data_IF_456591463296
#
_entry.id   IF_456591463296
#
_cell.length_a   1.000
_cell.length_b   1.000
_cell.length_c   1.000
_cell.angle_alpha   90.00
_cell.angle_beta   90.00
_cell.angle_gamma   90.00
#
_symmetry.space_group_name_H-M   'P 1'
#
loop_
_entity.id
_entity.type
_entity.pdbx_description
1 polymer ?
#
# COMPACT_ATOMS: atom_id res chain seq x y z
N UNK A 1 12.66 -12.97 55.38
CA UNK A 1 12.92 -13.04 53.53
C UNK A 1 14.86 -11.65 54.23
N UNK A 2 15.72 -12.48 53.47
CA UNK A 2 16.83 -11.79 54.44
C UNK A 2 17.31 -10.74 53.20
N UNK A 3 17.85 -9.29 53.64
CA UNK A 3 17.96 -8.42 52.55
C UNK A 3 19.26 -8.57 51.34
N UNK A 4 19.35 -10.01 50.90
CA UNK A 4 19.76 -10.72 50.04
C UNK A 4 19.16 -10.94 48.81
N UNK A 5 17.72 -11.68 49.33
CA UNK A 5 16.70 -12.01 48.86
C UNK A 5 15.91 -10.87 48.25
N UNK A 6 15.81 -10.09 49.23
CA UNK A 6 15.16 -8.70 48.27
C UNK A 6 15.53 -7.65 47.49
N UNK A 7 17.29 -7.77 47.67
CA UNK A 7 18.22 -7.11 46.37
C UNK A 7 17.90 -8.05 45.38
N UNK A 8 18.17 -9.55 45.28
CA UNK A 8 18.15 -10.18 44.09
C UNK A 8 16.76 -10.27 43.06
N UNK A 9 15.42 -10.33 44.45
CA UNK A 9 14.35 -9.87 43.43
C UNK A 9 14.11 -8.73 43.12
N UNK A 10 14.86 -7.31 43.32
CA UNK A 10 14.57 -6.28 42.54
C UNK A 10 15.68 -6.20 41.16
N UNK A 11 16.74 -6.88 41.43
CA UNK A 11 17.46 -6.65 40.75
C UNK A 11 16.67 -7.80 38.90
N UNK A 12 16.46 -8.94 39.96
CA UNK A 12 15.43 -9.99 38.20
C UNK A 12 14.50 -9.22 38.10
N UNK A 13 13.50 -8.21 38.76
CA UNK A 13 12.78 -7.36 38.38
C UNK A 13 12.94 -6.40 37.87
N UNK A 14 14.28 -5.42 37.82
CA UNK A 14 15.12 -4.56 36.74
C UNK A 14 15.35 -5.27 35.61
N UNK A 15 16.31 -6.46 35.59
CA UNK A 15 15.82 -7.36 34.19
C UNK A 15 14.94 -7.41 33.36
N UNK A 16 13.89 -7.92 34.32
CA UNK A 16 12.38 -8.18 33.73
C UNK A 16 11.91 -7.47 33.10
N UNK A 17 12.14 -5.94 33.28
CA UNK A 17 11.75 -4.77 32.97
C UNK A 17 12.44 -4.07 31.60
N UNK A 18 13.63 -4.24 31.89
CA UNK A 18 14.80 -3.78 31.07
C UNK A 18 14.69 -4.35 29.82
N UNK A 19 15.07 -5.54 29.66
CA UNK A 19 14.96 -6.12 28.24
C UNK A 19 13.59 -7.49 27.71
N UNK A 20 12.97 -7.98 28.70
CA UNK A 20 11.49 -8.48 28.34
C UNK A 20 10.35 -8.20 27.68
N UNK A 21 9.99 -6.05 28.08
CA UNK A 21 9.34 -5.40 27.62
C UNK A 21 9.54 -5.11 26.27
N UNK A 22 10.96 -4.43 25.94
CA UNK A 22 11.29 -4.50 24.60
C UNK A 22 11.54 -5.03 24.09
N UNK A 23 11.88 -6.66 23.93
CA UNK A 23 11.46 -7.99 23.16
C UNK A 23 10.03 -8.18 23.17
N UNK A 24 9.16 -7.45 24.13
CA UNK A 24 7.68 -8.11 23.62
C UNK A 24 7.23 -7.49 22.43
N UNK A 25 7.39 -5.97 22.84
CA UNK A 25 7.26 -5.14 21.63
C UNK A 25 7.61 -5.37 20.24
N UNK A 26 9.32 -5.64 20.14
CA UNK A 26 10.12 -6.53 19.01
C UNK A 26 9.29 -7.25 18.33
N UNK A 27 8.53 -8.49 18.73
CA UNK A 27 7.77 -9.29 18.89
C UNK A 27 6.42 -9.03 18.21
N UNK A 28 5.81 -8.01 18.82
CA UNK A 28 4.58 -7.73 18.36
C UNK A 28 4.42 -7.16 17.06
N UNK A 29 5.61 -6.06 16.75
CA UNK A 29 6.43 -5.50 15.38
C UNK A 29 6.55 -6.52 14.45
N UNK A 30 7.40 -7.54 14.68
CA UNK A 30 7.63 -8.73 13.69
C UNK A 30 6.00 -9.14 13.04
N UNK A 31 5.45 -9.87 13.85
CA UNK A 31 4.70 -10.48 13.95
C UNK A 31 3.33 -9.52 13.32
N UNK A 32 3.58 -8.30 13.10
CA UNK A 32 2.56 -7.00 12.21
C UNK A 32 2.98 -7.21 11.14
N UNK A 33 4.26 -7.13 10.99
CA UNK A 33 4.99 -7.19 9.71
C UNK A 33 4.90 -8.61 8.67
N UNK A 34 5.25 -9.36 9.79
CA UNK A 34 4.92 -11.24 8.75
C UNK A 34 3.21 -11.16 8.46
N UNK A 35 2.18 -10.61 9.18
CA UNK A 35 0.92 -10.92 8.80
C UNK A 35 0.53 -9.69 7.89
N UNK A 36 1.31 -8.60 7.56
CA UNK A 36 1.31 -8.16 6.39
C UNK A 36 1.29 -8.24 5.43
N UNK A 37 3.01 -9.34 5.26
CA UNK A 37 3.59 -9.89 4.20
C UNK A 37 2.90 -11.19 3.31
N UNK A 38 2.52 -11.82 4.73
CA UNK A 38 2.38 -13.66 3.77
C UNK A 38 0.88 -13.89 4.38
N UNK A 39 0.05 -13.96 3.20
CA UNK A 39 -1.23 -14.25 3.66
C UNK A 39 -1.66 -15.45 4.83
N UNK A 40 -1.15 -16.27 4.22
CA UNK A 40 -1.01 -17.62 5.09
C UNK A 40 -1.14 -17.55 6.97
N UNK A 41 -0.32 -16.04 7.01
CA UNK A 41 0.19 -15.77 8.73
C UNK A 41 -0.71 -14.26 8.51
N UNK A 42 -1.70 -14.23 8.33
CA UNK A 42 -2.35 -13.31 8.17
C UNK A 42 -2.87 -13.03 9.51
N UNK A 43 -3.29 -14.11 10.44
CA UNK A 43 -3.90 -14.06 12.17
C UNK A 43 -2.42 -13.09 12.65
N UNK A 44 -1.16 -13.21 12.09
CA UNK A 44 -0.24 -12.25 12.87
C UNK A 44 -0.26 -11.68 13.30
N UNK A 45 -0.99 -10.30 12.12
CA UNK A 45 -1.31 -8.71 12.34
C UNK A 45 -1.92 -8.89 13.50
N UNK A 46 -3.20 -9.36 13.93
CA UNK A 46 -3.93 -9.26 15.06
C UNK A 46 -3.33 -9.53 16.11
N UNK A 47 -2.89 -10.50 16.09
CA UNK A 47 -2.40 -10.78 17.61
C UNK A 47 -1.11 -9.88 18.31
N UNK A 48 -0.40 -9.31 16.61
CA UNK A 48 0.38 -7.90 17.57
C UNK A 48 0.03 -7.07 17.54
N UNK A 49 -1.29 -6.82 16.98
CA UNK A 49 -1.82 -5.25 17.65
C UNK A 49 -2.17 -6.22 19.11
N UNK A 50 -3.03 -7.09 18.95
CA UNK A 50 -3.52 -7.35 20.54
C UNK A 50 -2.45 -7.19 21.58
N UNK A 51 -1.14 -7.47 21.48
CA UNK A 51 0.20 -7.58 22.18
C UNK A 51 0.03 -6.50 22.72
N UNK A 52 0.89 -5.37 21.55
CA UNK A 52 1.09 -3.95 21.74
C UNK A 52 0.03 -3.59 22.54
N UNK A 53 -0.83 -3.03 22.25
CA UNK A 53 -2.35 -2.38 22.75
C UNK A 53 -2.65 -2.92 24.15
N UNK A 54 -2.01 -4.73 24.51
CA UNK A 54 -2.08 -5.26 26.24
C UNK A 54 -1.04 -4.10 26.76
N UNK A 55 -0.20 -4.47 26.11
CA UNK A 55 1.48 -4.07 26.95
C UNK A 55 1.25 -2.12 27.11
N UNK A 56 0.55 -1.64 26.27
CA UNK A 56 0.33 -0.11 26.62
C UNK A 56 -0.90 -0.15 27.97
N UNK A 57 -2.28 -1.14 27.36
CA UNK A 57 -3.01 -1.12 28.69
C UNK A 57 -2.52 -0.95 29.70
N UNK A 58 -1.44 -2.33 30.25
CA UNK A 58 -0.52 -2.26 31.25
C UNK A 58 0.36 -0.71 31.78
N UNK A 59 0.58 -0.06 30.62
CA UNK A 59 1.10 1.15 31.04
C UNK A 59 2.49 1.22 31.11
N UNK A 60 3.08 0.05 30.15
CA UNK A 60 4.43 -0.25 29.99
C UNK A 60 5.05 0.80 28.80
N UNK A 61 5.09 1.52 28.80
CA UNK A 61 4.88 2.68 27.69
C UNK A 61 6.81 3.91 28.22
N UNK A 62 7.19 3.21 27.28
CA UNK A 62 8.64 3.81 27.48
C UNK A 62 8.84 3.95 25.80
N UNK A 63 9.89 5.01 25.16
CA UNK A 63 9.97 5.25 24.30
C UNK A 63 11.05 4.18 23.37
N UNK A 64 11.64 3.66 24.00
CA UNK A 64 12.56 2.22 23.34
C UNK A 64 11.71 1.35 23.46
N UNK A 65 10.66 0.75 23.98
CA UNK A 65 9.64 -0.40 23.73
C UNK A 65 8.64 0.37 22.38
N UNK A 66 8.55 1.45 21.99
CA UNK A 66 7.47 1.88 21.31
C UNK A 66 8.74 1.79 19.99
N UNK A 67 9.68 2.11 19.76
CA UNK A 67 10.77 2.02 18.80
C UNK A 67 11.18 0.73 18.51
N UNK A 68 11.35 -0.13 19.29
CA UNK A 68 11.10 -1.88 19.09
C UNK A 68 10.07 -2.40 18.27
N UNK A 69 8.69 -1.51 18.97
CA UNK A 69 7.80 -2.22 17.76
C UNK A 69 7.92 -1.52 16.55
N UNK A 70 8.13 -0.44 16.17
CA UNK A 70 8.43 0.12 14.53
C UNK A 70 9.43 -0.57 13.74
N UNK A 71 10.15 -0.95 14.44
CA UNK A 71 11.86 -1.03 14.28
C UNK A 71 11.40 -2.36 12.76
N UNK A 72 10.61 -3.19 13.20
CA UNK A 72 10.81 -3.67 12.26
C UNK A 72 10.07 -3.96 10.96
N UNK A 73 8.93 -2.58 11.39
CA UNK A 73 8.40 -1.94 9.94
C UNK A 73 9.24 -1.44 9.08
N UNK A 74 10.02 -0.60 9.67
CA UNK A 74 10.82 0.18 9.01
C UNK A 74 12.31 -0.09 8.24
N UNK A 75 13.21 -1.09 9.25
CA UNK A 75 13.67 -1.84 8.51
C UNK A 75 13.30 -2.88 7.47
N UNK A 76 11.94 -3.51 7.24
CA UNK A 76 11.55 -3.94 5.71
C UNK A 76 11.62 -3.12 5.05
N UNK A 77 10.74 -1.90 5.09
CA UNK A 77 10.81 -0.77 4.02
C UNK A 77 12.45 -0.94 3.93
N UNK A 78 13.51 -0.52 4.32
CA UNK A 78 14.89 0.12 4.09
C UNK A 78 15.28 -1.41 3.02
N UNK A 79 14.85 -2.44 3.27
CA UNK A 79 15.69 -3.79 2.16
C UNK A 79 14.63 -4.12 1.34
N UNK A 80 13.29 -3.90 1.29
CA UNK A 80 12.48 -4.37 0.73
C UNK A 80 12.45 -3.79 -0.49
N UNK A 81 11.93 -1.79 0.00
CA UNK A 81 11.83 -1.17 -1.24
C UNK A 81 12.47 -0.15 -1.33
N UNK A 82 13.02 0.76 -0.27
CA UNK A 82 14.15 1.79 -0.50
C UNK A 82 15.36 1.26 -0.78
N UNK A 83 15.94 -0.18 -0.91
CA UNK A 83 17.18 -0.37 -1.37
C UNK A 83 17.01 0.38 -2.92
N UNK A 84 15.96 0.05 -3.95
CA UNK A 84 15.72 0.20 -5.11
C UNK A 84 15.64 1.63 -5.52
N UNK A 85 15.57 2.62 -4.25
CA UNK A 85 15.59 4.15 -5.35
C UNK A 85 17.15 5.02 -4.43
N UNK A 86 17.55 4.20 -3.24
CA UNK A 86 18.78 4.79 -2.33
C UNK A 86 19.88 3.53 -2.07
N UNK A 87 20.64 4.27 -1.76
CA UNK A 87 21.82 3.12 -1.50
C UNK A 87 21.64 2.51 -0.27
N UNK A 88 22.21 1.01 -0.03
CA UNK A 88 21.18 0.29 0.99
C UNK A 88 22.16 1.17 2.20
N UNK A 89 23.12 1.13 2.73
CA UNK A 89 23.41 2.09 4.17
C UNK A 89 22.65 3.00 4.29
N UNK A 90 22.05 4.39 3.02
CA UNK A 90 20.87 5.24 3.29
C UNK A 90 19.55 4.79 3.84
N UNK A 91 19.02 4.02 2.25
CA UNK A 91 18.42 3.04 3.05
C UNK A 91 17.80 2.62 4.81
N UNK A 92 18.72 1.76 5.59
CA UNK A 92 18.45 1.49 6.65
C UNK A 92 18.85 2.73 7.38
N UNK A 93 20.10 4.04 7.31
CA UNK A 93 19.71 5.06 8.37
C UNK A 93 18.73 5.77 8.27
N UNK A 94 18.19 5.65 7.25
CA UNK A 94 16.56 6.52 6.93
C UNK A 94 15.76 5.80 7.90
N UNK A 95 15.51 4.26 7.81
CA UNK A 95 14.54 3.82 8.72
C UNK A 95 14.92 3.47 10.29
N UNK A 96 15.94 4.05 10.75
CA UNK A 96 16.46 4.21 12.06
C UNK A 96 15.55 5.34 11.98
N UNK A 97 16.22 6.45 11.61
CA UNK A 97 15.74 7.66 11.89
C UNK A 97 13.74 8.10 11.84
N UNK A 98 13.69 7.54 10.68
CA UNK A 98 11.99 7.46 10.95
C UNK A 98 11.14 6.65 11.59
N UNK A 99 11.76 5.59 12.22
CA UNK A 99 11.70 4.51 13.39
C UNK A 99 11.53 5.30 14.48
N UNK A 100 12.58 6.37 14.93
CA UNK A 100 12.60 6.99 15.99
C UNK A 100 11.87 8.04 16.00
N UNK A 101 11.28 8.51 14.90
CA UNK A 101 10.60 9.81 14.77
C UNK A 101 9.27 9.30 14.94
N UNK A 102 8.40 8.43 14.56
CA UNK A 102 7.38 7.99 14.85
C UNK A 102 7.56 7.33 16.28
N UNK A 103 7.90 6.51 16.89
CA UNK A 103 8.27 6.10 18.19
C UNK A 103 8.01 7.16 18.92
N UNK A 104 9.12 8.57 18.45
CA UNK A 104 8.39 9.51 19.52
C UNK A 104 7.09 10.73 19.12
N UNK A 105 6.30 10.48 18.48
CA UNK A 105 5.25 11.08 17.67
C UNK A 105 4.43 9.67 18.52
N UNK A 106 3.95 8.53 18.35
CA UNK A 106 3.37 7.58 19.06
C UNK A 106 3.53 7.73 20.47
N UNK A 107 4.82 7.81 21.31
CA UNK A 107 5.17 8.39 22.22
C UNK A 107 3.95 9.22 23.55
N UNK A 108 4.04 10.52 22.69
CA UNK A 108 3.75 11.49 22.86
C UNK A 108 2.19 11.43 23.17
N UNK A 109 1.67 11.04 22.05
CA UNK A 109 0.26 10.60 21.82
C UNK A 109 -0.45 9.92 22.84
N UNK A 110 0.30 8.75 23.44
CA UNK A 110 0.30 7.56 24.26
C UNK A 110 -0.11 8.07 25.57
N UNK A 111 1.00 8.88 26.11
CA UNK A 111 1.25 9.63 27.21
C UNK A 111 0.03 10.63 27.65
N UNK A 112 -0.55 11.50 26.53
CA UNK A 112 -1.55 12.47 26.44
C UNK A 112 -3.11 12.08 27.10
N UNK A 113 -2.85 10.19 26.31
CA UNK A 113 -4.10 10.04 26.16
C UNK A 113 -4.55 9.23 27.55
N UNK A 114 -3.06 8.48 27.93
CA UNK A 114 -2.71 7.66 29.03
C UNK A 114 -3.72 8.61 30.33
N UNK A 115 -3.21 9.83 30.60
CA UNK A 115 -3.64 10.76 31.53
C UNK A 115 -5.74 10.69 31.25
N UNK A 116 -5.82 10.59 30.52
CA UNK A 116 -7.43 10.45 30.71
C UNK A 116 -8.17 9.25 29.85
N UNK A 117 -7.54 7.99 30.60
CA UNK A 117 -7.56 6.70 30.37
C UNK A 117 -8.20 6.08 28.88
N UNK A 118 -8.24 6.78 27.84
CA UNK A 118 -7.66 6.66 26.42
C UNK A 118 -6.67 6.21 25.72
N UNK A 119 -6.18 5.82 25.97
CA UNK A 119 -4.74 5.21 25.51
C UNK A 119 -5.48 4.06 24.80
N UNK A 120 -6.13 3.73 24.30
CA UNK A 120 -6.51 2.46 23.32
C UNK A 120 -6.82 2.84 21.93
N UNK A 121 -7.20 4.38 21.81
CA UNK A 121 -7.68 5.08 20.73
C UNK A 121 -6.22 5.74 20.32
N UNK A 122 -5.38 5.79 21.08
CA UNK A 122 -3.67 6.30 20.21
C UNK A 122 -2.83 5.67 18.90
N UNK A 123 -3.25 4.25 19.13
CA UNK A 123 -3.02 3.77 18.22
C UNK A 123 -3.36 3.23 17.29
N UNK A 124 -4.70 2.88 17.15
CA UNK A 124 -5.93 3.16 15.85
C UNK A 124 -5.66 4.07 15.36
N UNK A 125 -5.86 5.45 16.03
CA UNK A 125 -5.44 6.66 15.37
C UNK A 125 -4.56 7.30 14.91
N UNK A 126 -3.11 6.96 14.99
CA UNK A 126 -1.78 6.95 14.95
C UNK A 126 -1.68 6.12 13.50
N UNK A 127 -2.33 4.75 13.23
CA UNK A 127 -2.33 3.89 11.84
C UNK A 127 -3.16 4.70 10.93
N UNK A 128 -4.43 5.17 11.32
CA UNK A 128 -5.29 5.90 10.44
C UNK A 128 -4.38 7.32 10.09
N UNK A 129 -3.87 8.17 10.67
CA UNK A 129 -3.08 8.97 10.29
C UNK A 129 -1.97 8.60 9.22
N UNK A 130 -0.85 7.79 9.95
CA UNK A 130 0.07 7.94 9.06
C UNK A 130 -0.70 7.24 7.64
N UNK A 131 -1.19 6.17 7.66
CA UNK A 131 -2.17 5.47 6.38
C UNK A 131 -2.19 6.63 5.32
N UNK A 132 -3.35 7.52 5.86
CA UNK A 132 -4.06 9.03 5.36
C UNK A 132 -3.38 9.75 4.80
N UNK A 133 -1.94 10.02 6.04
CA UNK A 133 -1.31 11.13 5.12
C UNK A 133 -0.40 10.52 3.90
N UNK A 134 0.51 9.69 4.31
CA UNK A 134 1.22 8.66 2.98
C UNK A 134 0.46 8.27 1.44
N UNK A 135 -0.80 8.29 2.16
CA UNK A 135 -1.52 7.58 0.71
C UNK A 135 -1.84 9.69 -0.09
N UNK A 136 -2.54 10.43 0.67
CA UNK A 136 -3.12 11.43 0.24
C UNK A 136 -2.24 13.45 -0.14
N UNK A 137 -1.07 12.83 0.80
CA UNK A 137 -0.66 13.81 0.75
C UNK A 137 0.35 13.77 -0.62
N UNK A 138 0.31 14.63 -1.77
CA UNK A 138 1.45 14.48 -2.96
C UNK A 138 2.85 14.46 -2.70
N UNK A 139 3.24 15.21 -1.63
CA UNK A 139 4.29 15.75 -1.22
C UNK A 139 4.93 14.60 -0.33
N UNK A 140 4.27 13.48 0.30
CA UNK A 140 4.86 12.35 0.91
C UNK A 140 4.66 11.28 0.22
N UNK A 141 3.27 11.24 -0.35
CA UNK A 141 3.04 9.86 -1.49
C UNK A 141 3.77 9.16 -2.32
N UNK A 142 4.83 9.66 -2.53
CA UNK A 142 6.08 9.28 -3.55
C UNK A 142 7.18 8.42 -2.31
N UNK A 143 6.97 8.29 -0.58
CA UNK A 143 6.87 7.61 0.07
C UNK A 143 6.86 6.25 0.16
N UNK A 144 7.02 5.25 -1.11
CA UNK A 144 6.10 3.82 -1.01
C UNK A 144 6.58 3.16 0.27
N UNK A 145 5.21 3.01 1.31
CA UNK A 145 4.89 2.38 2.31
C UNK A 145 4.34 1.06 1.90
N UNK A 146 4.35 0.03 2.83
CA UNK A 146 3.32 -0.59 2.58
C UNK A 146 2.15 -0.47 3.11
N UNK A 147 0.93 -0.65 2.67
CA UNK A 147 -0.13 -0.30 3.44
C UNK A 147 -0.79 -1.28 4.31
N UNK A 148 -0.77 -1.02 5.74
CA UNK A 148 -1.40 -2.03 6.92
C UNK A 148 -2.97 -2.78 6.34
N UNK A 149 -3.11 -2.95 5.21
CA UNK A 149 -4.73 -3.13 4.74
C UNK A 149 -4.22 -5.15 3.96
N UNK A 150 -3.25 -5.69 3.88
CA UNK A 150 -3.10 -6.56 3.94
C UNK A 150 -4.35 -7.78 4.28
N UNK A 151 -4.13 -7.68 5.26
CA UNK A 151 -4.74 -8.49 6.08
C UNK A 151 -6.41 -8.70 6.37
N UNK A 152 -6.87 -7.75 5.68
CA UNK A 152 -8.17 -6.99 5.60
C UNK A 152 -8.70 -7.62 3.77
N UNK A 153 -7.78 -8.03 3.29
CA UNK A 153 -8.22 -8.36 1.49
C UNK A 153 -8.99 -9.97 1.46
N UNK A 154 -8.46 -10.97 2.82
CA UNK A 154 -8.99 -12.53 2.71
C UNK A 154 -10.40 -12.56 3.33
N UNK A 155 -10.81 -11.52 4.08
CA UNK A 155 -12.13 -11.79 4.94
C UNK A 155 -12.99 -11.23 4.34
N UNK A 156 -14.15 -11.67 3.25
CA UNK A 156 -15.59 -11.22 2.84
C UNK A 156 -15.83 -10.15 3.73
N UNK A 157 -16.30 -10.22 4.95
CA UNK A 157 -17.33 -9.11 5.57
C UNK A 157 -16.27 -7.96 5.45
N UNK A 158 -14.64 -8.37 5.68
CA UNK A 158 -13.94 -6.94 5.84
C UNK A 158 -13.89 -6.15 4.68
N UNK A 159 -14.16 -6.81 3.21
CA UNK A 159 -14.14 -5.75 2.16
C UNK A 159 -15.07 -5.62 1.98
N UNK A 160 -16.80 -6.14 1.91
CA UNK A 160 -17.94 -5.00 2.33
C UNK A 160 -18.07 -4.38 3.41
N UNK A 161 -17.16 -4.32 4.67
CA UNK A 161 -17.08 -3.08 5.18
C UNK A 161 -16.35 -2.35 4.70
N UNK A 162 -14.89 -1.88 3.86
CA UNK A 162 -14.03 -1.30 3.21
C UNK A 162 -14.89 -0.77 1.78
N UNK A 163 -15.91 -1.78 1.36
CA UNK A 163 -16.46 -0.62 0.10
C UNK A 163 -17.29 0.59 0.64
N UNK A 164 -18.21 0.02 2.01
CA UNK A 164 -19.14 1.12 1.92
C UNK A 164 -18.20 2.30 3.14
N UNK A 165 -17.16 1.84 4.01
CA UNK A 165 -16.65 3.01 4.63
C UNK A 165 -15.24 3.77 4.03
N UNK A 166 -14.55 2.27 3.18
CA UNK A 166 -13.12 2.72 2.88
C UNK A 166 -12.13 2.03 4.02
N UNK A 167 -11.34 1.79 3.31
CA UNK A 167 -10.48 0.59 3.56
C UNK A 167 -9.17 1.13 5.16
N UNK A 168 -9.42 2.86 4.72
CA UNK A 168 -8.46 2.97 6.15
C UNK A 168 -9.67 3.44 6.94
N UNK A 169 -10.67 3.66 7.04
CA UNK A 169 -12.25 3.70 8.24
C UNK A 169 -11.50 2.34 8.73
N UNK A 170 -11.87 1.44 7.55
CA UNK A 170 -12.54 -0.12 8.12
C UNK A 170 -10.71 -0.69 9.25
N UNK A 171 -9.71 -0.21 8.72
CA UNK A 171 -8.50 -0.29 9.27
C UNK A 171 -8.55 0.08 10.83
N UNK A 172 -9.02 1.43 10.55
CA UNK A 172 -8.96 2.38 12.16
C UNK A 172 -10.02 1.11 13.02
N UNK A 173 -11.02 0.79 12.13
CA UNK A 173 -12.39 -0.04 13.16
C UNK A 173 -11.58 -1.15 13.59
N UNK A 174 -10.86 -1.53 12.88
CA UNK A 174 -10.24 -2.99 13.35
C UNK A 174 -8.96 -3.33 14.83
N UNK A 175 -8.67 -1.93 14.13
CA UNK A 175 -7.29 -2.02 15.34
C UNK A 175 -8.12 -0.98 16.15
N UNK A 176 -9.00 -0.69 16.72
CA UNK A 176 -9.28 0.39 17.79
C UNK A 176 -10.56 -1.51 18.54
N UNK A 177 -11.22 -2.33 17.41
CA UNK A 177 -11.93 -3.25 18.02
C UNK A 177 -10.69 -4.33 18.90
N UNK A 178 -9.54 -4.51 18.12
CA UNK A 178 -8.38 -5.28 18.42
C UNK A 178 -7.14 -4.02 19.99
N UNK A 179 -7.88 -3.54 20.11
CA UNK A 179 -6.58 -2.44 20.92
C UNK A 179 -8.39 -2.76 22.48
N UNK A 180 -9.38 -2.62 22.28
CA UNK A 180 -10.43 -2.32 23.05
C UNK A 180 -10.00 -3.44 23.46
N UNK A 181 -10.35 -4.83 23.19
CA UNK A 181 -10.28 -6.37 23.72
C UNK A 181 -8.69 -6.43 24.22
N UNK A 182 -7.69 -5.59 24.07
CA UNK A 182 -6.65 -5.65 24.93
C UNK A 182 -6.57 -5.50 26.19
N UNK A 183 -7.56 -3.56 26.09
CA UNK A 183 -7.77 -2.81 27.22
C UNK A 183 -8.80 -3.79 28.66
N UNK A 184 -9.83 -4.41 27.97
CA UNK A 184 -10.53 -5.64 28.36
C UNK A 184 -10.04 -6.36 29.00
N UNK A 185 -8.43 -6.86 28.29
CA UNK A 185 -8.03 -8.22 28.77
C UNK A 185 -7.03 -7.46 30.05
N UNK A 186 -6.76 -6.44 29.90
CA UNK A 186 -5.70 -5.93 30.69
C UNK A 186 -6.45 -5.10 31.82
N UNK A 187 -8.01 -4.90 32.05
CA UNK A 187 -8.38 -4.32 32.70
C UNK A 187 -10.31 -4.98 32.89
N UNK A 188 -10.27 -5.54 33.42
CA UNK A 188 -11.89 -5.83 33.37
C UNK A 188 -12.97 -5.05 33.94
N UNK A 189 -12.44 -3.72 34.96
CA UNK A 189 -13.14 -2.78 35.31
C UNK A 189 -13.55 -1.88 34.20
N UNK A 190 -12.98 -2.05 33.33
CA UNK A 190 -13.24 -0.90 32.02
C UNK A 190 -14.13 -1.58 31.10
N UNK A 191 -14.42 -2.84 31.12
CA UNK A 191 -15.91 -3.52 30.35
C UNK A 191 -16.59 -2.63 29.85
N UNK A 192 -17.14 -1.69 30.81
CA UNK A 192 -18.65 -0.75 31.23
C UNK A 192 -18.55 0.09 30.16
N UNK A 193 -17.15 0.93 29.51
CA UNK A 193 -16.84 1.87 28.49
C UNK A 193 -16.67 1.04 27.05
N UNK A 194 -15.60 0.32 27.59
CA UNK A 194 -14.75 -0.35 26.55
C UNK A 194 -15.59 -1.46 25.71
N UNK A 195 -16.94 -1.80 26.15
CA UNK A 195 -17.78 -2.91 26.10
C UNK A 195 -19.04 -2.20 24.89
N UNK A 196 -19.20 -0.80 25.38
CA UNK A 196 -19.75 0.22 23.89
C UNK A 196 -18.95 0.47 22.99
N UNK A 197 -17.52 0.55 23.19
CA UNK A 197 -16.65 0.78 21.97
C UNK A 197 -16.53 -0.31 20.80
N UNK A 198 -16.46 -1.70 21.74
CA UNK A 198 -16.63 -3.02 21.13
C UNK A 198 -17.84 -2.72 20.46
N UNK A 199 -18.88 -3.17 21.28
CA UNK A 199 -20.26 -3.20 20.12
C UNK A 199 -20.20 -2.46 18.79
N UNK A 200 -19.65 -1.27 19.23
CA UNK A 200 -20.03 -0.13 18.24
C UNK A 200 -19.28 -0.57 16.70
N UNK A 201 -17.86 -0.57 17.16
CA UNK A 201 -16.85 -1.30 16.26
C UNK A 201 -17.03 -2.44 15.50
N UNK A 202 -17.89 -3.43 16.26
CA UNK A 202 -18.12 -4.96 16.01
C UNK A 202 -19.66 -4.90 14.75
N UNK A 203 -20.50 -3.88 15.48
CA UNK A 203 -21.69 -3.20 14.70
C UNK A 203 -21.22 -2.83 13.06
N UNK A 204 -20.36 -1.70 13.39
CA UNK A 204 -20.10 -1.12 11.96
C UNK A 204 -19.29 -2.25 10.75
N UNK A 205 -18.14 -3.43 11.50
CA UNK A 205 -17.74 -3.94 10.74
C UNK A 205 -18.73 -5.11 10.20
N UNK A 206 -19.47 -5.11 10.62
CA UNK A 206 -20.53 -6.49 10.33
C UNK A 206 -21.94 -5.93 9.48
N UNK A 207 -22.07 -4.37 9.76
CA UNK A 207 -23.37 -4.36 9.32
C UNK A 207 -23.72 -4.21 7.86
N UNK A 208 -22.38 -4.15 7.00
CA UNK A 208 -22.93 -4.08 6.20
C UNK A 208 -22.72 -5.59 5.43
N UNK A 209 -22.11 -6.63 5.83
CA UNK A 209 -22.71 -7.95 6.04
C UNK A 209 -24.10 -8.56 6.01
N UNK A 210 -24.74 -7.94 7.06
CA UNK A 210 -26.19 -8.03 7.78
C UNK A 210 -27.14 -7.32 7.01
N UNK A 211 -26.49 -6.30 6.50
CA UNK A 211 -27.73 -5.63 5.34
C UNK A 211 -27.29 -6.37 3.75
N UNK A 212 -26.63 -6.95 3.61
CA UNK A 212 -26.01 -7.24 2.05
C UNK A 212 -25.84 -6.43 1.49
N UNK A 213 -25.23 -5.12 1.86
CA UNK A 213 -24.76 -4.16 1.04
C UNK A 213 -23.54 -5.15 0.35
N UNK A 214 -24.03 -5.47 -0.47
CA UNK A 214 -22.65 -5.97 -1.95
C UNK A 214 -22.87 -4.83 -3.07
N UNK A 215 -21.28 -4.89 -3.33
CA UNK A 215 -20.79 -4.31 -4.45
C UNK A 215 -22.05 -5.21 -5.74
N UNK A 216 -22.65 -5.97 -5.51
CA UNK A 216 -23.07 -7.40 -6.94
C UNK A 216 -23.73 -5.93 -8.03
N UNK A 217 -23.17 -5.67 -8.89
CA UNK A 217 -23.27 -5.25 -9.67
C UNK A 217 -24.37 -6.56 -10.45
N UNK A 218 -25.60 -6.13 -11.19
CA UNK A 218 -26.21 -6.89 -12.36
C UNK A 218 -25.55 -6.97 -13.19
N UNK A 219 -24.80 -8.60 -13.54
CA UNK A 219 -24.29 -8.79 -14.89
C UNK A 219 -25.21 -8.88 -15.98
N UNK A 220 -24.68 -7.67 -16.26
CA UNK A 220 -25.33 -7.41 -17.87
C UNK A 220 -24.88 -7.82 -18.91
N UNK A 221 -23.33 -8.34 -18.67
CA UNK A 221 -22.94 -9.54 -20.04
C UNK A 221 -21.52 -9.64 -18.92
N UNK A 222 -21.21 -11.16 -19.56
CA UNK A 222 -19.81 -11.53 -19.45
C UNK A 222 -19.11 -11.26 -20.61
N UNK A 223 -17.65 -10.92 -19.86
CA UNK A 223 -16.59 -10.15 -21.39
C UNK A 223 -15.65 -10.67 -20.72
N UNK A 224 -14.53 -11.82 -21.78
CA UNK A 224 -13.22 -12.15 -21.40
C UNK A 224 -12.74 -10.67 -21.47
N UNK A 225 -11.69 -10.96 -21.07
CA UNK A 225 -10.37 -9.74 -21.07
C UNK A 225 -8.99 -10.86 -20.69
N UNK A 226 -8.11 -10.26 -21.49
CA UNK A 226 -6.45 -10.79 -20.90
C UNK A 226 -5.62 -9.74 -21.06
N UNK A 227 -5.06 -10.00 -19.89
CA UNK A 227 -3.52 -9.48 -19.41
C UNK A 227 -2.65 -9.72 -20.05
N UNK A 228 -2.00 -9.20 -20.98
CA UNK A 228 -0.63 -9.52 -21.89
C UNK A 228 0.56 -8.75 -20.39
N UNK A 229 1.55 -10.82 -20.26
CA UNK A 229 2.30 -10.13 -19.24
C UNK A 229 3.41 -10.54 -20.17
N UNK A 230 4.72 -9.70 -20.27
CA UNK A 230 5.82 -10.43 -20.69
C UNK A 230 7.19 -9.79 -19.73
N UNK A 231 8.22 -10.78 -19.68
CA UNK A 231 9.55 -10.19 -19.33
C UNK A 231 10.05 -9.55 -20.57
N UNK A 232 10.50 -8.46 -20.57
CA UNK A 232 10.95 -7.85 -22.18
C UNK A 232 12.42 -7.46 -20.95
N UNK A 233 13.38 -8.01 -22.31
CA UNK A 233 14.66 -7.31 -21.94
C UNK A 233 15.22 -6.62 -23.32
N UNK A 234 15.85 -5.93 -23.40
CA UNK A 234 16.41 -5.09 -24.03
C UNK A 234 17.47 -6.56 -25.07
N UNK A 235 17.64 -6.59 -26.73
CA UNK A 235 18.78 -7.68 -27.31
C UNK A 235 19.85 -6.98 -27.19
N UNK A 236 19.52 -6.03 -27.44
CA UNK A 236 21.27 -4.81 -27.51
C UNK A 236 21.19 -3.94 -25.96
N UNK A 237 22.50 -3.59 -26.22
CA UNK A 237 22.66 -2.59 -25.26
C UNK A 237 22.59 -1.00 -25.94
N UNK A 238 23.09 -0.92 -27.38
CA UNK A 238 23.42 0.20 -28.18
C UNK A 238 22.15 0.29 -29.47
N UNK A 239 21.17 -0.61 -28.74
CA UNK A 239 19.96 -0.21 -29.80
C UNK A 239 19.60 0.82 -29.69
N UNK A 240 18.86 2.33 -30.96
CA UNK A 240 18.74 3.34 -30.70
C UNK A 240 17.22 2.96 -29.92
N UNK A 241 17.05 4.20 -29.93
CA UNK A 241 15.43 4.35 -29.20
C UNK A 241 14.08 3.76 -29.92
N UNK A 242 14.16 3.84 -31.43
CA UNK A 242 12.81 4.01 -32.05
C UNK A 242 13.08 2.14 -32.29
N UNK A 243 13.99 1.48 -32.88
CA UNK A 243 14.34 0.37 -32.50
C UNK A 243 13.94 -0.42 -31.56
N UNK A 244 14.18 -0.05 -30.16
CA UNK A 244 13.74 -0.50 -28.69
C UNK A 244 12.50 -0.73 -28.52
N UNK A 245 11.92 0.59 -28.89
CA UNK A 245 10.23 1.17 -29.02
C UNK A 245 9.35 -0.25 -29.68
N UNK A 246 10.25 -0.10 -31.24
CA UNK A 246 9.02 -0.97 -31.91
C UNK A 246 9.21 -2.51 -31.96
N UNK A 247 10.69 -3.08 -31.22
CA UNK A 247 10.67 -4.75 -30.47
C UNK A 247 10.48 -5.05 -30.05
N UNK A 248 10.19 -4.29 -28.77
CA UNK A 248 9.12 -4.08 -27.81
C UNK A 248 7.79 -4.48 -27.87
N UNK A 249 7.55 -3.22 -28.95
CA UNK A 249 6.32 -3.33 -29.14
C UNK A 249 5.40 -4.85 -30.30
N UNK A 250 6.47 -5.20 -30.96
CA UNK A 250 6.06 -6.82 -31.21
C UNK A 250 6.22 -7.63 -30.12
N UNK A 251 6.85 -7.40 -29.40
CA UNK A 251 7.23 -8.96 -28.45
C UNK A 251 5.89 -8.83 -27.97
N UNK A 252 5.88 -7.75 -27.63
CA UNK A 252 4.44 -7.63 -26.76
C UNK A 252 2.82 -8.16 -27.37
N UNK A 253 3.04 -8.04 -29.00
CA UNK A 253 2.05 -7.90 -29.56
C UNK A 253 2.01 -9.67 -30.27
N UNK A 254 3.22 -10.25 -30.38
CA UNK A 254 3.67 -11.14 -30.57
C UNK A 254 2.99 -12.05 -29.35
N UNK A 255 2.80 -11.96 -28.41
CA UNK A 255 2.49 -12.54 -26.92
C UNK A 255 0.84 -12.76 -27.21
N UNK A 256 0.47 -11.57 -27.65
CA UNK A 256 -1.69 -11.68 -27.52
C UNK A 256 -1.88 -12.17 -29.12
N UNK A 257 -1.08 -12.44 -29.74
CA UNK A 257 -1.79 -12.83 -31.21
C UNK A 257 -2.51 -14.11 -31.58
N UNK A 258 -2.47 -15.02 -30.96
CA UNK A 258 -3.45 -16.25 -30.00
C UNK A 258 -4.16 -15.78 -29.10
N UNK A 259 -4.27 -15.10 -28.71
CA UNK A 259 -5.31 -14.74 -27.93
C UNK A 259 -7.10 -14.31 -27.91
N UNK A 260 -7.83 -14.89 -27.91
CA UNK A 260 -9.07 -14.66 -28.32
C UNK A 260 -9.76 -13.60 -26.67
N UNK A 261 -10.02 -12.66 -27.08
CA UNK A 261 -10.59 -11.85 -25.61
C UNK A 261 -11.26 -10.40 -26.32
N UNK A 262 -12.32 -10.30 -25.72
CA UNK A 262 -13.19 -8.70 -26.04
C UNK A 262 -12.40 -7.31 -25.50
N UNK A 263 -11.61 -8.06 -24.55
CA UNK A 263 -10.35 -6.88 -24.13
C UNK A 263 -9.29 -7.72 -23.82
N UNK A 264 -8.25 -6.66 -24.69
CA UNK A 264 -6.86 -6.73 -24.34
C UNK A 264 -6.10 -5.75 -23.91
N UNK A 265 -5.32 -6.05 -22.70
CA UNK A 265 -4.96 -5.40 -21.60
C UNK A 265 -3.34 -5.37 -21.83
N UNK A 266 -2.27 -4.45 -22.43
CA UNK A 266 -1.17 -4.27 -22.41
C UNK A 266 -0.22 -3.83 -20.77
N UNK A 267 0.64 -4.11 -20.25
CA UNK A 267 1.08 -3.55 -19.02
C UNK A 267 1.69 -2.37 -19.47
N UNK A 268 2.30 -1.76 -17.88
CA UNK A 268 2.41 -0.12 -18.34
C UNK A 268 3.73 0.40 -18.26
N UNK A 269 3.84 -0.28 -19.90
CA UNK A 269 5.28 0.25 -20.26
C UNK A 269 5.09 1.11 -21.41
N UNK A 270 6.17 1.77 -21.59
CA UNK A 270 5.89 2.28 -22.93
C UNK A 270 6.22 1.62 -24.27
N UNK A 271 5.42 1.42 -25.05
CA UNK A 271 5.05 0.24 -26.38
C UNK A 271 4.98 1.97 -27.65
N UNK A 272 5.13 2.50 -27.45
CA UNK A 272 5.02 3.57 -28.70
C UNK A 272 5.12 4.93 -28.41
N UNK A 273 4.98 5.77 -29.41
CA UNK A 273 4.92 7.47 -29.74
C UNK A 273 3.70 7.52 -29.65
N UNK A 274 3.07 8.29 -29.61
CA UNK A 274 1.68 9.18 -29.81
C UNK A 274 1.90 10.32 -30.54
N UNK A 275 2.18 11.02 -31.32
CA UNK A 275 1.91 12.18 -31.33
C UNK A 275 1.10 13.12 -31.99
N UNK A 276 0.40 14.10 -31.10
CA UNK A 276 -0.62 14.49 -31.60
C UNK A 276 -0.41 15.28 -33.10
N UNK A 277 0.21 16.22 -33.47
CA UNK A 277 0.69 16.47 -34.82
C UNK A 277 0.53 15.84 -36.08
N UNK A 278 0.81 14.41 -35.40
CA UNK A 278 1.08 13.49 -36.39
C UNK A 278 2.72 13.26 -37.58
N UNK A 279 3.55 14.43 -37.06
CA UNK A 279 4.63 14.22 -37.88
C UNK A 279 5.84 13.39 -37.63
N UNK A 280 5.48 12.60 -36.30
CA UNK A 280 6.92 11.83 -36.14
C UNK A 280 6.53 10.08 -35.96
N UNK A 281 4.64 9.99 -35.36
CA UNK A 281 4.27 9.10 -35.20
C UNK A 281 3.66 8.21 -36.55
N UNK A 282 3.66 8.47 -37.78
CA UNK A 282 2.70 8.42 -38.41
C UNK A 282 2.98 6.46 -38.37
N UNK A 283 4.24 6.19 -38.40
CA UNK A 283 4.86 4.25 -38.36
C UNK A 283 3.78 3.83 -36.83
N UNK A 284 4.07 4.51 -36.00
CA UNK A 284 3.70 3.36 -34.55
C UNK A 284 2.04 4.08 -34.49
N UNK A 285 1.23 5.01 -34.75
CA UNK A 285 0.02 4.81 -34.66
C UNK A 285 -0.25 3.35 -35.65
N UNK A 286 -0.12 3.32 -36.85
CA UNK A 286 -0.06 2.66 -37.81
C UNK A 286 -0.60 1.36 -37.15
N UNK A 287 1.47 0.81 -36.16
CA UNK A 287 1.39 -0.31 -35.97
C UNK A 287 0.41 -0.76 -34.80
N UNK A 288 -0.41 0.75 -33.86
CA UNK A 288 -1.25 0.27 -33.01
C UNK A 288 -2.89 -0.46 -33.67
N UNK A 289 -2.84 0.66 -34.89
CA UNK A 289 -4.06 0.30 -35.41
C UNK A 289 -4.29 -1.06 -35.88
N UNK A 290 -3.24 -1.39 -36.63
CA UNK A 290 -3.21 -3.08 -37.09
C UNK A 290 -3.12 -3.97 -36.01
N UNK A 291 -2.59 -3.80 -35.09
CA UNK A 291 -2.61 -3.97 -34.07
C UNK A 291 -3.95 -4.59 -33.57
N UNK A 292 -4.37 -3.17 -33.14
CA UNK A 292 -5.80 -3.43 -32.57
C UNK A 292 -7.25 -4.06 -33.61
N UNK A 293 -6.71 -4.21 -34.82
CA UNK A 293 -7.91 -4.90 -35.81
C UNK A 293 -7.60 -6.17 -36.03
N UNK A 294 -6.02 -6.88 -35.54
CA UNK A 294 -5.75 -7.84 -35.61
C UNK A 294 -6.19 -8.66 -34.39
N UNK A 295 -6.17 -8.14 -33.19
CA UNK A 295 -6.52 -8.75 -32.08
C UNK A 295 -8.31 -8.88 -31.86
N UNK A 296 -8.80 -7.71 -32.45
CA UNK A 296 -10.16 -7.72 -32.46
C UNK A 296 -10.51 -7.35 -31.62
N UNK A 297 -12.14 -6.68 -30.90
CA UNK A 297 -12.73 -6.14 -29.63
C UNK A 297 -12.05 -4.74 -29.38
N UNK A 298 -11.60 -4.72 -27.49
CA UNK A 298 -11.09 -3.46 -27.39
C UNK A 298 -9.70 -3.76 -26.89
N UNK A 299 -8.31 -3.14 -27.55
CA UNK A 299 -7.32 -3.06 -27.38
C UNK A 299 -6.49 -1.60 -26.91
N UNK A 300 -5.99 -2.04 -25.37
CA UNK A 300 -5.37 -0.78 -24.75
C UNK A 300 -3.61 -1.09 -24.30
N UNK A 301 -3.44 0.30 -25.23
CA UNK A 301 -2.29 0.38 -25.07
C UNK A 301 -1.69 1.26 -24.55
N UNK A 302 0.07 1.42 -23.60
CA UNK A 302 0.16 1.93 -22.40
C UNK A 302 1.31 3.04 -23.66
N UNK A 303 1.71 4.12 -24.05
CA UNK A 303 2.64 5.03 -25.15
C UNK A 303 2.87 6.29 -24.38
N UNK A 304 3.94 6.66 -25.18
CA UNK A 304 4.07 8.25 -24.88
C UNK A 304 3.94 8.95 -25.70
N UNK A 305 2.48 9.68 -25.32
CA UNK A 305 1.85 10.57 -26.13
C UNK A 305 2.81 12.71 -25.91
N UNK A 306 2.99 12.95 -27.37
CA UNK A 306 3.68 14.52 -27.28
C UNK A 306 2.98 15.30 -28.41
N UNK A 307 3.89 16.21 -28.39
CA UNK A 307 3.55 17.01 -29.79
C UNK A 307 5.42 17.46 -29.90
N UNK A 308 5.16 16.63 -31.45
CA UNK A 308 6.61 16.68 -31.99
C UNK A 308 7.01 18.17 -32.45
N UNK A 309 6.05 19.39 -32.81
CA UNK A 309 6.10 20.62 -32.94
C UNK A 309 6.69 21.27 -31.90
N UNK A 310 6.07 21.31 -30.96
CA UNK A 310 5.66 22.36 -29.72
C UNK A 310 7.36 21.70 -28.72
N UNK A 311 7.45 20.30 -29.17
CA UNK A 311 8.61 19.74 -27.65
C UNK A 311 8.30 20.14 -26.40
N UNK A 312 7.05 21.08 -26.08
CA UNK A 312 6.77 21.24 -24.96
C UNK A 312 6.75 20.25 -24.16
N UNK A 313 7.01 20.33 -22.60
CA UNK A 313 6.72 19.38 -21.58
C UNK A 313 5.17 19.33 -21.21
N UNK A 314 4.50 20.64 -21.30
CA UNK A 314 3.24 20.63 -21.12
C UNK A 314 2.42 19.56 -21.60
N UNK A 315 2.77 19.05 -23.43
CA UNK A 315 1.88 18.54 -24.27
C UNK A 315 2.55 16.98 -23.73
N UNK A 316 3.86 16.54 -22.74
CA UNK A 316 4.20 15.15 -23.17
C UNK A 316 3.61 14.31 -21.90
N UNK A 317 2.98 13.76 -21.89
CA UNK A 317 2.11 11.88 -20.65
C UNK A 317 2.40 10.82 -21.52
N UNK A 318 2.18 10.18 -20.34
CA UNK A 318 2.18 8.34 -20.33
C UNK A 318 0.61 8.25 -20.45
N UNK A 319 0.57 7.75 -21.39
CA UNK A 319 -1.04 7.65 -21.78
C UNK A 319 -1.34 6.59 -22.12
N UNK A 320 -2.65 5.60 -21.53
CA UNK A 320 -3.16 4.93 -22.26
C UNK A 320 -4.12 5.00 -23.11
N UNK A 321 -4.07 4.18 -24.30
CA UNK A 321 -5.08 4.31 -25.35
C UNK A 321 -5.40 3.27 -25.34
N UNK A 322 -7.10 3.83 -25.81
CA UNK A 322 -8.13 2.02 -26.09
C UNK A 322 -8.66 2.85 -27.35
N UNK A 323 -8.41 1.49 -27.97
CA UNK A 323 -8.74 1.23 -29.20
C UNK A 323 -9.58 0.15 -29.73
N UNK A 324 -10.42 0.36 -30.64
CA UNK A 324 -11.59 -0.62 -30.67
C UNK A 324 -11.23 -1.01 -32.44
N UNK A 325 -11.01 -2.11 -33.50
CA UNK A 325 -11.00 -2.16 -34.48
C UNK A 325 -10.35 -1.06 -35.56
N UNK A 326 -9.11 -0.30 -34.53
CA UNK A 326 -8.34 0.72 -35.27
C UNK A 326 -8.95 1.99 -35.02
N UNK A 327 -10.22 2.51 -34.76
CA UNK A 327 -10.38 3.35 -33.69
C UNK A 327 -10.11 3.73 -32.46
N UNK A 328 -9.30 5.09 -32.01
CA UNK A 328 -9.21 5.05 -30.58
C UNK A 328 -10.34 5.92 -29.98
N UNK A 329 -10.95 4.82 -29.59
CA UNK A 329 -12.39 5.58 -28.34
C UNK A 329 -11.69 6.15 -27.18
N UNK A 330 -10.83 6.27 -26.82
CA UNK A 330 -10.26 6.82 -25.45
C UNK A 330 -9.01 6.60 -25.19
N UNK A 331 -8.29 8.21 -24.53
CA UNK A 331 -7.12 8.70 -24.09
C UNK A 331 -7.38 8.88 -22.52
N UNK A 332 -6.94 7.90 -21.81
CA UNK A 332 -6.31 8.71 -20.39
C UNK A 332 -5.21 8.65 -19.69
N UNK A 333 -4.66 9.62 -19.25
CA UNK A 333 -3.12 10.43 -19.06
C UNK A 333 -2.94 10.13 -17.61
N UNK A 334 -1.74 9.53 -17.11
CA UNK A 334 -1.18 9.71 -15.85
C UNK A 334 -1.21 10.23 -15.29
N UNK A 335 -1.85 10.74 -13.74
CA UNK A 335 -1.85 11.85 -13.14
C UNK A 335 -0.87 11.81 -12.09
N UNK A 336 -0.86 10.43 -11.51
CA UNK A 336 0.36 10.79 -10.45
C UNK A 336 1.95 10.25 -11.09
N UNK A 337 2.30 10.98 -11.42
CA UNK A 337 3.72 10.58 -11.84
C UNK A 337 4.81 10.60 -10.34
N UNK A 338 5.53 10.00 -10.52
CA UNK A 338 6.75 9.51 -10.32
C UNK A 338 8.05 10.52 -10.05
N UNK A 339 8.17 11.01 -8.82
CA UNK A 339 8.81 12.84 -9.11
C UNK A 339 10.36 12.60 -9.03
N UNK A 340 11.02 12.00 -9.35
CA UNK A 340 12.21 11.61 -9.81
C UNK A 340 12.52 11.25 -11.17
N UNK A 341 11.81 10.56 -11.42
CA UNK A 341 11.46 9.99 -13.03
C UNK A 341 10.94 10.02 -13.69
N UNK A 342 9.19 10.53 -13.68
CA UNK A 342 8.84 10.79 -15.04
C UNK A 342 8.36 12.28 -14.01
N UNK A 343 8.02 12.76 -13.38
CA UNK A 343 7.16 14.15 -13.29
C UNK A 343 8.51 15.32 -13.76
N UNK A 344 10.23 14.84 -13.83
CA UNK A 344 10.74 15.59 -14.59
C UNK A 344 10.63 15.34 -16.09
N UNK A 345 10.19 14.55 -17.00
CA UNK A 345 9.72 14.31 -18.54
C UNK A 345 8.36 14.46 -18.78
N UNK A 346 7.29 14.36 -18.20
CA UNK A 346 6.57 14.38 -18.22
C UNK A 346 5.24 15.28 -17.96
N UNK A 347 3.75 15.98 -17.93
CA UNK A 347 2.98 16.67 -17.58
C UNK A 347 1.75 15.18 -16.89
N UNK A 348 1.14 16.19 -15.36
CA UNK A 348 0.54 15.46 -15.23
C UNK A 348 -1.10 15.70 -15.91
N UNK A 349 -1.56 14.14 -16.26
CA UNK A 349 -3.25 14.25 -16.71
C UNK A 349 -3.73 15.16 -16.07
N UNK A 350 -4.74 16.10 -16.36
CA UNK A 350 -6.00 16.58 -15.91
C UNK A 350 -7.33 16.98 -15.66
N UNK A 351 -7.66 15.49 -16.91
CA UNK A 351 -8.85 14.80 -16.47
C UNK A 351 -8.94 13.83 -16.91
#
# INVERSE_FOLDING_TARGET
>A
MSTYEQQRHKQKSRVLKGAVIPIMYLVSGIMLVAGNILPSAAFLFYLGIILVSYLISLGLITRVNIYCFFAPYFLMLAFSIWNKVFPYYMGIALAVLLGDLFARILYRALISCSEKSCSFFALPAFFFSIDFIFQNIPAISFIHMIPFLSPLSTHGFIIKAATVFGGRVVLFLLTLLLSTIAKVLSDFKSIKTSGIVLTICALLIFLPTLMDLSAEAETLQEVSAATIQGNYTSPSKDMNYEDYINHKFQYYVALAEDVEADIVVFPETELGVYDTENKVDQTFRKNFINASQKLGGLALFTVTEGNSVTKSKADRFISALLLNDGEIKGISRKRNLVPFSEARNYSRGKD
#
